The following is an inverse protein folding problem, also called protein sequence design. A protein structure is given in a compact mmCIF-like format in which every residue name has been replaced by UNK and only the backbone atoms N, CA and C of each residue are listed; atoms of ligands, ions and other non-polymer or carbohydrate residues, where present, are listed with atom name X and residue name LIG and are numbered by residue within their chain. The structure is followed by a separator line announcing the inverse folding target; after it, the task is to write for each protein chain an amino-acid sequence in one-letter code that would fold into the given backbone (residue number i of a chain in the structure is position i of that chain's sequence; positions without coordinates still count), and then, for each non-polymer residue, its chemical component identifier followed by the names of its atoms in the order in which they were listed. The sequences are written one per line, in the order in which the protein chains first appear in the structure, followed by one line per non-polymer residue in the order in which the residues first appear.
data_IF_195626773968
#
_entry.id   IF_195626773968
#
_cell.length_a   1.000
_cell.length_b   1.000
_cell.length_c   1.000
_cell.angle_alpha   90.00
_cell.angle_beta   90.00
_cell.angle_gamma   90.00
#
_symmetry.space_group_name_H-M   'P 1'
#
loop_
_entity.id
_entity.type
_entity.pdbx_description
1 polymer ?
#
# COMPACT_ATOMS: atom_id res chain seq x y z
N UNK A 1 13.89 22.52 -10.63
CA UNK A 1 12.73 22.96 -10.19
C UNK A 1 11.43 23.23 -10.91
N UNK A 2 10.60 22.48 -11.73
CA UNK A 2 10.20 22.68 -12.94
C UNK A 2 8.66 23.19 -12.33
N UNK A 3 7.95 23.65 -12.38
CA UNK A 3 6.82 24.56 -11.80
C UNK A 3 5.40 23.87 -10.60
N UNK A 4 6.19 25.05 -9.54
CA UNK A 4 5.41 24.55 -8.32
C UNK A 4 4.12 25.65 -8.48
N UNK A 5 3.00 25.08 -8.52
CA UNK A 5 1.76 25.92 -8.22
C UNK A 5 1.80 26.95 -7.36
N UNK A 6 1.69 28.13 -7.57
CA UNK A 6 1.57 29.47 -6.73
C UNK A 6 0.42 29.12 -5.47
N UNK A 7 1.17 29.71 -4.37
CA UNK A 7 0.54 29.30 -2.98
C UNK A 7 -0.90 29.61 -2.72
N UNK A 8 -1.57 30.36 -3.34
CA UNK A 8 -3.30 30.49 -3.68
C UNK A 8 -3.68 29.62 -4.15
N UNK A 9 -3.31 29.11 -5.41
CA UNK A 9 -4.02 28.06 -6.74
C UNK A 9 -3.75 26.83 -5.61
N UNK A 10 -2.84 26.38 -4.98
CA UNK A 10 -2.63 25.20 -4.40
C UNK A 10 -3.99 25.09 -2.79
N UNK A 11 -3.84 25.82 -1.94
CA UNK A 11 -4.63 26.54 -1.39
C UNK A 11 -6.36 26.08 -1.97
N UNK A 12 -6.61 26.87 -2.73
CA UNK A 12 -7.93 26.61 -3.26
C UNK A 12 -8.56 25.27 -3.64
N UNK A 13 -7.39 24.15 -3.93
CA UNK A 13 -8.06 22.48 -4.16
C UNK A 13 -7.89 22.11 -3.10
N UNK A 14 -7.49 22.32 -1.76
CA UNK A 14 -7.45 21.61 -0.80
C UNK A 14 -9.35 21.21 -0.31
N UNK A 15 -9.80 20.04 -0.22
CA UNK A 15 -10.79 19.82 -0.02
C UNK A 15 -10.67 19.45 2.17
N UNK A 16 -11.25 20.42 2.76
CA UNK A 16 -11.24 20.22 4.43
C UNK A 16 -12.43 19.44 5.03
N UNK A 17 -12.63 18.20 4.28
CA UNK A 17 -14.08 17.52 4.53
C UNK A 17 -13.42 15.69 4.41
N UNK A 18 -13.76 15.19 5.11
CA UNK A 18 -13.68 13.70 5.05
C UNK A 18 -13.83 13.05 3.30
N UNK A 19 -13.81 11.92 3.24
CA UNK A 19 -14.18 11.57 2.01
C UNK A 19 -15.39 10.80 2.58
N UNK A 20 -16.48 10.79 1.25
CA UNK A 20 -17.99 10.20 1.41
C UNK A 20 -17.96 8.90 2.27
N UNK A 21 -16.91 8.33 1.61
CA UNK A 21 -16.78 7.13 1.98
C UNK A 21 -16.17 6.18 2.88
N UNK A 22 -16.86 5.59 3.73
CA UNK A 22 -16.62 4.51 4.57
C UNK A 22 -14.89 4.31 4.77
N UNK A 23 -13.76 4.37 5.24
CA UNK A 23 -12.63 3.70 5.57
C UNK A 23 -12.40 3.11 4.68
N UNK A 24 -13.25 1.48 4.62
CA UNK A 24 -13.12 0.22 4.57
C UNK A 24 -13.39 0.13 2.53
N UNK A 25 -14.43 1.27 2.53
CA UNK A 25 -14.88 1.40 0.94
C UNK A 25 -13.99 2.09 0.53
N UNK A 26 -12.91 2.74 0.57
CA UNK A 26 -12.31 3.81 -0.11
C UNK A 26 -11.00 2.82 -0.60
N UNK A 27 -10.63 3.29 -1.52
CA UNK A 27 -9.68 2.30 -2.42
C UNK A 27 -8.08 3.00 -2.38
N UNK A 28 -7.67 2.18 -1.53
CA UNK A 28 -6.12 2.05 -1.29
C UNK A 28 -4.93 1.71 -2.30
N UNK A 29 -4.84 2.82 -3.37
CA UNK A 29 -3.40 3.18 -3.95
C UNK A 29 -2.64 2.39 -4.25
N UNK A 30 -2.19 1.09 -4.34
CA UNK A 30 -0.55 0.58 -3.77
C UNK A 30 0.17 0.72 -5.02
N UNK A 31 1.07 2.02 -4.60
CA UNK A 31 1.93 2.74 -5.53
C UNK A 31 3.61 2.17 -5.46
N UNK A 32 4.10 1.89 -6.62
CA UNK A 32 5.83 1.15 -6.73
C UNK A 32 6.33 2.25 -5.30
N UNK A 33 6.97 1.51 -4.52
CA UNK A 33 7.82 2.65 -3.44
C UNK A 33 6.97 2.83 -2.12
N UNK A 34 5.53 2.45 -1.82
CA UNK A 34 4.54 2.61 -0.99
C UNK A 34 4.67 1.65 -0.06
N UNK A 35 5.26 0.57 -0.03
CA UNK A 35 5.09 -0.96 0.26
C UNK A 35 5.97 -1.76 0.61
N UNK A 36 6.24 -2.26 1.68
CA UNK A 36 7.31 -3.30 2.08
C UNK A 36 7.54 -4.23 1.46
N UNK A 37 8.37 -5.40 0.41
CA UNK A 37 8.32 -6.55 -0.06
C UNK A 37 8.66 -7.20 1.25
N UNK A 38 7.68 -8.57 0.90
CA UNK A 38 8.08 -9.65 1.86
C UNK A 38 9.75 -10.20 1.75
N UNK A 39 10.32 -10.97 2.70
CA UNK A 39 11.69 -11.63 3.12
C UNK A 39 11.18 -12.87 2.33
N UNK A 40 12.79 -13.29 1.55
CA UNK A 40 13.35 -13.95 0.65
C UNK A 40 12.43 -15.26 1.43
N UNK A 41 11.84 -16.26 0.80
CA UNK A 41 11.09 -17.72 0.91
C UNK A 41 12.12 -18.38 1.97
N UNK A 42 13.56 -18.64 0.96
CA UNK A 42 14.31 -19.25 1.42
C UNK A 42 15.06 -19.06 2.88
N UNK A 43 15.45 -17.86 3.21
CA UNK A 43 15.42 -17.30 4.64
C UNK A 43 14.87 -17.59 5.27
N UNK A 44 13.50 -17.49 5.45
CA UNK A 44 12.66 -17.59 6.15
C UNK A 44 12.13 -19.10 6.45
N UNK A 45 12.43 -19.83 5.28
CA UNK A 45 12.75 -21.63 5.78
C UNK A 45 13.48 -21.89 6.73
N UNK A 46 15.17 -21.53 6.61
CA UNK A 46 16.24 -22.00 7.03
C UNK A 46 16.11 -21.48 8.40
N UNK A 47 15.55 -20.23 8.68
CA UNK A 47 15.21 -19.69 10.21
C UNK A 47 13.86 -20.85 10.56
N UNK A 48 13.32 -21.74 10.14
CA UNK A 48 12.34 -21.78 10.83
C UNK A 48 10.62 -21.05 11.11
N UNK A 49 10.55 -19.86 10.11
CA UNK A 49 9.34 -19.37 9.97
C UNK A 49 8.38 -19.88 9.95
N UNK A 50 7.26 -19.89 10.33
CA UNK A 50 5.74 -20.15 9.69
C UNK A 50 5.64 -19.75 8.24
N UNK A 51 4.68 -20.11 7.60
CA UNK A 51 4.36 -19.90 6.33
C UNK A 51 5.35 -19.79 4.95
N UNK A 52 6.71 -19.69 5.47
CA UNK A 52 7.52 -19.10 4.26
C UNK A 52 6.99 -19.20 2.94
N UNK A 53 6.58 -18.72 2.35
CA UNK A 53 5.97 -18.43 1.16
C UNK A 53 6.57 -17.16 0.24
N UNK A 54 6.30 -17.37 -1.37
CA UNK A 54 5.98 -16.44 -2.27
C UNK A 54 5.00 -14.93 -2.02
N UNK A 55 4.84 -13.81 -1.76
CA UNK A 55 4.15 -13.31 -1.76
C UNK A 55 4.30 -11.86 -1.82
N UNK A 56 3.61 -11.17 -2.99
CA UNK A 56 3.90 -9.55 -3.29
C UNK A 56 2.32 -8.81 -2.66
N UNK A 57 2.07 -7.74 -2.12
CA UNK A 57 0.89 -7.11 -1.87
C UNK A 57 0.40 -6.39 -3.20
N UNK A 58 0.98 -6.76 -4.50
CA UNK A 58 0.20 -6.02 -5.63
C UNK A 58 -0.66 -6.97 -6.02
N UNK A 59 -0.43 -8.48 -5.66
CA UNK A 59 -0.92 -9.84 -6.10
C UNK A 59 -2.26 -9.37 -5.99
N UNK A 60 -3.13 -10.38 -6.19
CA UNK A 60 -4.94 -10.24 -5.98
C UNK A 60 -5.45 -11.22 -4.99
N UNK A 61 -4.27 -12.42 -5.04
CA UNK A 61 -4.15 -13.67 -4.23
C UNK A 61 -3.05 -13.55 -3.22
N UNK A 62 -2.96 -13.21 -2.09
CA UNK A 62 -2.49 -12.90 -0.72
C UNK A 62 -1.97 -14.08 -0.03
N UNK A 63 -2.74 -15.68 -0.85
CA UNK A 63 -2.70 -16.98 -0.11
C UNK A 63 -3.00 -17.12 1.30
N UNK A 64 -4.06 -16.28 1.77
CA UNK A 64 -4.29 -16.64 3.37
C UNK A 64 -5.14 -17.79 3.48
N UNK A 65 -4.59 -18.37 4.78
CA UNK A 65 -5.68 -19.50 4.99
C UNK A 65 -7.27 -19.27 5.02
N UNK A 66 -8.18 -19.88 5.11
CA UNK A 66 -9.50 -20.33 5.45
C UNK A 66 -9.38 -19.36 7.00
N UNK A 67 -10.55 -18.89 6.72
CA UNK A 67 -10.62 -18.35 8.06
C UNK A 67 -11.68 -18.52 9.12
#
# INVERSE_FOLDING_TARGET
MKDLPKPKDFYSRLVHKPGSTDWMDTSVEIRKGMYCYAANPKSLETLGFPYARSWNPVEDDWKLPEN
#
